data_IF_406853839036
#
_entry.id   IF_406853839036
#
_cell.length_a   1.000
_cell.length_b   1.000
_cell.length_c   1.000
_cell.angle_alpha   90.00
_cell.angle_beta   90.00
_cell.angle_gamma   90.00
#
_symmetry.space_group_name_H-M   'P 1'
#
loop_
_entity.id
_entity.type
_entity.pdbx_description
1 polymer ?
#
# COMPACT_ATOMS: atom_id res chain seq x y z
N UNK A 1 -11.16 36.56 17.08
CA UNK A 1 -11.16 35.90 15.32
C UNK A 1 -10.19 35.83 14.38
N UNK A 2 -9.29 35.20 13.97
CA UNK A 2 -8.87 35.88 12.63
C UNK A 2 -9.29 34.62 11.55
N UNK A 3 -9.99 35.22 10.34
CA UNK A 3 -10.92 34.78 9.15
C UNK A 3 -10.08 33.54 8.79
N UNK A 4 -10.33 32.67 8.25
CA UNK A 4 -9.57 31.58 7.67
C UNK A 4 -9.45 32.06 6.40
N UNK A 5 -8.21 31.73 5.42
CA UNK A 5 -8.27 32.65 4.27
C UNK A 5 -9.45 31.96 2.99
N UNK A 6 -9.79 32.34 2.68
CA UNK A 6 -11.09 32.10 1.41
C UNK A 6 -10.00 31.67 0.09
N UNK A 7 -9.02 30.55 0.11
CA UNK A 7 -8.78 30.25 -1.05
C UNK A 7 -8.32 28.61 -1.31
N UNK A 8 -9.01 27.93 -0.51
CA UNK A 8 -9.01 26.53 -0.82
C UNK A 8 -9.95 25.98 -2.12
N UNK A 9 -8.93 26.63 -3.44
CA UNK A 9 -9.82 25.84 -4.45
C UNK A 9 -10.23 24.31 -4.49
N UNK A 10 -11.69 24.16 -4.37
CA UNK A 10 -12.32 23.27 -4.65
C UNK A 10 -11.98 22.15 -5.83
N UNK A 11 -10.83 21.74 -5.71
CA UNK A 11 -9.80 21.46 -6.98
C UNK A 11 -10.42 19.73 -6.82
N UNK A 12 -11.27 19.49 -7.47
CA UNK A 12 -11.95 18.14 -7.64
C UNK A 12 -10.78 17.07 -8.23
N UNK A 13 -10.35 16.27 -6.58
CA UNK A 13 -9.56 15.25 -6.62
C UNK A 13 -9.49 13.97 -7.59
N UNK A 14 -10.01 13.93 -8.57
CA UNK A 14 -10.01 13.26 -9.60
C UNK A 14 -9.04 13.55 -10.87
N UNK A 15 -7.78 13.43 -10.80
CA UNK A 15 -6.99 13.71 -11.59
C UNK A 15 -7.29 12.49 -12.57
N UNK A 16 -7.60 12.90 -14.08
CA UNK A 16 -7.57 12.13 -15.20
C UNK A 16 -6.25 11.65 -15.41
N UNK A 17 -5.92 10.36 -14.88
CA UNK A 17 -4.95 9.95 -14.92
C UNK A 17 -3.91 9.32 -13.79
N UNK A 18 -4.03 8.95 -12.84
CA UNK A 18 -4.38 8.04 -11.71
C UNK A 18 -3.40 6.69 -12.34
N UNK A 19 -2.20 6.66 -13.23
CA UNK A 19 -1.84 5.17 -13.37
C UNK A 19 -2.25 4.06 -13.06
N UNK A 20 -2.83 3.86 -11.58
CA UNK A 20 -2.91 2.81 -11.20
C UNK A 20 -4.34 1.91 -11.28
N UNK A 21 -5.45 2.82 -11.64
CA UNK A 21 -6.82 2.52 -11.55
C UNK A 21 -6.78 2.24 -10.87
N UNK A 22 -9.00 2.01 -10.38
CA UNK A 22 -9.78 1.75 -9.23
C UNK A 22 -10.85 2.18 -9.57
N UNK A 23 -11.91 1.14 -9.10
CA UNK A 23 -13.33 1.54 -9.58
C UNK A 23 -13.44 1.86 -7.71
N UNK A 24 -14.40 3.45 -8.04
CA UNK A 24 -14.60 4.30 -6.30
C UNK A 24 -15.98 2.81 -6.07
N UNK A 25 -15.88 2.42 -5.22
CA UNK A 25 -16.81 2.05 -4.31
C UNK A 25 -17.76 3.35 -3.34
N UNK A 26 -17.04 4.04 -2.37
CA UNK A 26 -17.57 4.38 -1.76
C UNK A 26 -16.34 5.63 -1.35
N UNK A 27 -17.53 6.05 0.05
CA UNK A 27 -16.55 7.36 0.69
C UNK A 27 -16.99 6.95 1.79
N UNK A 28 -15.94 7.07 2.60
CA UNK A 28 -15.89 7.07 4.65
C UNK A 28 -15.71 8.67 5.05
N UNK A 29 -16.19 9.45 5.41
CA UNK A 29 -15.56 10.19 6.40
C UNK A 29 -14.66 10.94 5.53
N UNK A 30 -14.91 11.42 4.06
CA UNK A 30 -13.97 11.82 2.96
C UNK A 30 -12.57 11.15 2.56
N UNK A 31 -12.81 9.82 2.78
CA UNK A 31 -11.83 9.21 2.32
C UNK A 31 -12.83 8.36 1.24
N UNK A 32 -11.78 8.18 0.30
CA UNK A 32 -12.47 7.33 -1.45
C UNK A 32 -11.84 5.71 -0.71
N UNK A 33 -12.60 5.13 -0.87
CA UNK A 33 -12.43 3.76 -0.93
C UNK A 33 -12.13 3.10 -2.46
N UNK A 34 -11.60 2.43 -2.73
CA UNK A 34 -11.25 2.25 -3.85
C UNK A 34 -10.74 0.59 -4.22
N UNK A 35 -11.68 0.37 -5.76
CA UNK A 35 -11.19 -1.17 -5.74
C UNK A 35 -10.34 -1.31 -6.75
N UNK A 36 -9.16 -1.95 -6.72
CA UNK A 36 -8.26 -1.81 -7.52
C UNK A 36 -8.57 -3.14 -8.56
N UNK A 37 -7.73 -3.30 -9.91
CA UNK A 37 -8.25 -4.00 -10.97
C UNK A 37 -7.40 -5.43 -10.53
N UNK A 38 -6.87 -5.56 -9.63
CA UNK A 38 -5.78 -7.12 -9.38
C UNK A 38 -7.28 -7.60 -7.94
N UNK A 39 -7.77 -6.49 -7.56
CA UNK A 39 -9.20 -7.44 -7.01
C UNK A 39 -10.19 -8.41 -7.84
N UNK A 40 -10.15 -8.10 -9.25
CA UNK A 40 -11.17 -8.61 -10.08
C UNK A 40 -10.38 -10.33 -10.64
N UNK A 41 -9.34 -9.86 -11.16
CA UNK A 41 -7.91 -10.86 -11.08
C UNK A 41 -8.21 -11.46 -10.12
N UNK A 42 -7.63 -11.52 -8.89
CA UNK A 42 -7.98 -12.48 -7.87
C UNK A 42 -9.06 -13.18 -7.13
N UNK A 43 -10.09 -12.57 -7.24
CA UNK A 43 -11.32 -13.28 -7.09
C UNK A 43 -11.70 -13.76 -7.91
N UNK A 44 -11.98 -14.07 -9.41
CA UNK A 44 -11.38 -15.06 -10.39
C UNK A 44 -10.58 -16.07 -10.31
N UNK A 45 -9.23 -15.97 -10.02
CA UNK A 45 -8.35 -16.82 -9.70
C UNK A 45 -8.73 -17.79 -8.38
N UNK A 46 -8.83 -16.80 -6.99
CA UNK A 46 -9.71 -17.51 -5.99
C UNK A 46 -10.86 -18.53 -6.57
N UNK A 47 -11.98 -18.07 -7.20
CA UNK A 47 -13.10 -18.52 -7.38
C UNK A 47 -12.88 -20.30 -8.29
N UNK A 48 -11.86 -19.77 -9.36
CA UNK A 48 -11.43 -20.98 -10.30
C UNK A 48 -10.45 -21.96 -9.71
N UNK A 49 -9.52 -21.39 -8.77
CA UNK A 49 -9.26 -22.71 -7.80
C UNK A 49 -9.96 -23.06 -6.56
N UNK A 50 -10.95 -22.39 -6.17
CA UNK A 50 -11.97 -23.31 -4.69
C UNK A 50 -12.66 -23.85 -5.46
N UNK A 51 -13.51 -23.47 -6.96
CA UNK A 51 -14.28 -24.63 -6.90
C UNK A 51 -13.98 -26.18 -7.28
N UNK A 52 -13.20 -26.40 -7.38
CA UNK A 52 -12.87 -28.01 -7.75
C UNK A 52 -12.75 -28.55 -6.04
N UNK A 53 -12.27 -27.42 -5.49
CA UNK A 53 -12.15 -28.13 -4.04
C UNK A 53 -13.61 -28.30 -2.87
N UNK A 54 -14.61 -27.31 -3.58
CA UNK A 54 -15.45 -27.65 -3.56
C UNK A 54 -16.46 -28.74 -3.73
N UNK A 55 -15.90 -28.92 -4.87
CA UNK A 55 -16.57 -30.60 -5.62
C UNK A 55 -16.28 -31.71 -4.99
N UNK A 56 -14.91 -31.36 -4.36
CA UNK A 56 -14.31 -32.52 -3.78
C UNK A 56 -14.69 -32.52 -2.13
N UNK A 57 -15.27 -31.50 -1.67
CA UNK A 57 -15.35 -31.30 0.03
C UNK A 57 -16.89 -31.56 -0.22
N UNK A 58 -17.61 -31.57 -1.16
CA UNK A 58 -18.89 -31.86 -1.46
C UNK A 58 -19.64 -32.59 -2.75
N UNK A 59 -19.10 -34.09 -2.16
CA UNK A 59 -19.54 -34.79 -3.62
C UNK A 59 -21.04 -35.09 -4.11
N UNK A 60 -21.21 -34.34 -5.19
CA UNK A 60 -22.84 -34.68 -5.76
C UNK A 60 -23.24 -33.09 -5.77
N UNK A 61 -22.08 -32.13 -5.84
CA UNK A 61 -22.82 -30.37 -5.66
C UNK A 61 -22.35 -30.27 -6.99
N UNK A 62 -23.42 -29.67 -7.85
CA UNK A 62 -23.27 -29.56 -9.07
C UNK A 62 -22.41 -28.43 -9.59
N UNK A 63 -21.44 -28.02 -10.47
CA UNK A 63 -20.45 -27.47 -10.89
C UNK A 63 -21.07 -26.15 -10.65
N UNK A 64 -22.13 -25.83 -11.50
CA UNK A 64 -22.85 -24.66 -11.39
C UNK A 64 -23.50 -23.93 -9.76
N UNK A 65 -23.35 -24.95 -9.09
CA UNK A 65 -23.73 -24.57 -7.56
C UNK A 65 -22.15 -24.93 -6.53
N UNK A 66 -20.87 -25.21 -6.72
CA UNK A 66 -19.77 -25.13 -6.40
C UNK A 66 -19.09 -23.49 -7.16
N UNK A 67 -19.27 -23.39 -8.15
CA UNK A 67 -18.93 -22.17 -8.90
C UNK A 67 -20.03 -20.46 -8.07
N UNK A 68 -20.59 -20.92 -7.85
CA UNK A 68 -21.31 -20.25 -7.26
C UNK A 68 -21.09 -20.31 -5.59
N UNK A 69 -20.96 -20.65 -4.80
CA UNK A 69 -19.88 -20.97 -3.53
C UNK A 69 -18.57 -20.55 -3.57
N UNK A 70 -18.22 -20.88 -4.63
CA UNK A 70 -16.84 -20.36 -4.63
C UNK A 70 -16.76 -18.96 -4.92
N UNK A 71 -17.33 -18.53 -5.76
CA UNK A 71 -17.22 -16.89 -5.78
C UNK A 71 -17.89 -16.10 -4.91
N UNK A 72 -18.96 -16.59 -3.87
CA UNK A 72 -19.45 -16.03 -2.93
C UNK A 72 -18.80 -16.45 -1.78
N UNK A 73 -17.51 -17.07 -1.65
CA UNK A 73 -16.30 -17.10 -0.58
C UNK A 73 -15.53 -15.89 -1.39
N UNK A 74 -15.49 -15.88 -2.28
CA UNK A 74 -14.02 -14.36 -2.72
C UNK A 74 -14.68 -13.41 -2.57
N UNK A 75 -15.81 -13.18 -2.31
CA UNK A 75 -16.59 -11.63 -2.23
C UNK A 75 -16.62 -11.54 -0.46
N UNK A 76 -16.93 -12.60 0.06
CA UNK A 76 -16.64 -12.50 1.34
C UNK A 76 -15.57 -12.54 2.47
N UNK A 77 -14.60 -12.86 1.43
CA UNK A 77 -13.17 -12.74 2.02
C UNK A 77 -12.51 -11.01 1.86
N UNK A 78 -12.83 -10.63 0.50
CA UNK A 78 -13.27 -9.30 -0.15
C UNK A 78 -13.72 -8.10 0.65
N UNK A 79 -15.15 -8.82 1.41
CA UNK A 79 -15.79 -7.54 2.24
C UNK A 79 -15.08 -8.01 3.24
N UNK A 80 -14.67 -9.08 4.09
CA UNK A 80 -13.73 -8.89 5.50
C UNK A 80 -12.70 -8.41 5.51
N UNK A 81 -11.43 -8.35 4.84
CA UNK A 81 -10.51 -7.68 4.37
C UNK A 81 -11.33 -6.21 4.11
N UNK A 82 -11.90 -5.39 3.40
CA UNK A 82 -12.62 -4.41 3.47
C UNK A 82 -12.82 -3.68 4.83
N UNK A 83 -13.70 -4.70 5.64
CA UNK A 83 -13.60 -4.26 6.81
C UNK A 83 -12.93 -3.84 8.17
N UNK A 84 -11.91 -5.04 7.80
CA UNK A 84 -10.57 -5.26 7.99
C UNK A 84 -9.90 -4.02 8.26
N UNK A 85 -9.46 -3.06 7.08
CA UNK A 85 -8.85 -1.77 7.01
C UNK A 85 -9.73 -0.38 6.95
N UNK A 86 -10.85 -0.73 7.17
CA UNK A 86 -11.76 0.33 7.64
C UNK A 86 -11.74 0.43 9.13
N UNK A 87 -11.50 -0.54 9.88
CA UNK A 87 -11.46 -0.55 11.04
C UNK A 87 -10.29 0.47 11.57
N UNK A 88 -8.79 0.58 11.12
CA UNK A 88 -7.96 0.84 11.19
C UNK A 88 -8.13 2.12 10.28
N UNK A 89 -8.71 2.57 9.22
CA UNK A 89 -9.08 4.25 8.56
C UNK A 89 -10.09 4.68 9.57
N UNK A 90 -11.26 3.94 10.20
CA UNK A 90 -12.32 4.73 11.07
C UNK A 90 -11.35 4.68 12.79
N UNK A 91 -10.83 4.47 13.08
CA UNK A 91 -9.77 4.84 14.18
C UNK A 91 -8.80 5.88 13.77
N UNK A 92 -8.17 5.75 13.00
CA UNK A 92 -7.01 6.92 12.29
C UNK A 92 -7.77 8.07 11.90
N UNK A 93 -9.20 7.91 11.42
CA UNK A 93 -9.69 9.12 11.62
C UNK A 93 -10.53 9.87 12.89
N UNK A 94 -10.96 9.13 13.96
CA UNK A 94 -11.35 9.18 14.90
C UNK A 94 -9.92 10.61 16.00
N UNK A 95 -8.46 9.74 15.58
CA UNK A 95 -7.29 10.59 16.32
C UNK A 95 -7.24 11.66 15.44
N UNK A 96 -7.42 12.14 14.52
CA UNK A 96 -7.48 13.28 13.26
C UNK A 96 -6.15 13.04 12.57
N UNK A 97 -6.08 11.95 12.29
CA UNK A 97 -5.05 11.44 11.20
C UNK A 97 -5.63 11.77 9.78
N UNK A 98 -4.93 12.42 8.68
CA UNK A 98 -5.24 12.59 7.22
C UNK A 98 -5.24 11.23 7.07
N UNK A 99 -6.07 10.25 6.38
CA UNK A 99 -5.96 9.44 5.06
C UNK A 99 -6.46 10.10 4.01
N UNK A 100 -5.60 9.61 3.00
CA UNK A 100 -5.92 10.03 1.71
C UNK A 100 -6.69 9.15 0.73
N UNK A 101 -6.66 7.65 0.43
CA UNK A 101 -7.54 6.85 0.07
C UNK A 101 -7.08 5.39 0.67
N UNK A 102 -8.22 4.63 0.81
CA UNK A 102 -7.97 3.11 0.98
C UNK A 102 -8.26 2.63 -0.47
N UNK A 103 -7.17 1.53 -0.97
CA UNK A 103 -7.29 0.71 -2.12
C UNK A 103 -7.61 -0.97 -1.31
N UNK A 104 -8.10 -1.37 -1.70
CA UNK A 104 -8.60 -2.97 -1.51
C UNK A 104 -8.13 -3.99 -3.00
N UNK A 105 -7.05 -4.65 -2.56
CA UNK A 105 -7.06 -5.68 -3.31
C UNK A 105 -7.84 -6.58 -2.49
N UNK A 106 -7.67 -8.10 -2.96
CA UNK A 106 -8.44 -9.54 -2.85
C UNK A 106 -7.76 -9.97 -1.30
N UNK A 107 -6.71 -10.00 -1.02
CA UNK A 107 -6.27 -10.70 -0.31
C UNK A 107 -5.61 -9.27 1.22
N UNK A 108 -6.02 -8.56 0.75
CA UNK A 108 -5.14 -7.04 1.36
C UNK A 108 -5.92 -6.08 1.61
N UNK A 109 -5.43 -4.30 1.94
CA UNK A 109 -5.72 -3.20 1.87
C UNK A 109 -4.50 -2.51 2.17
N UNK A 110 -4.38 -0.96 1.52
CA UNK A 110 -3.60 -0.19 1.53
C UNK A 110 -4.23 1.11 1.73
N UNK A 111 -3.99 1.60 2.77
CA UNK A 111 -5.21 2.96 3.50
C UNK A 111 -3.45 3.64 3.94
N UNK A 112 -3.63 4.60 3.01
CA UNK A 112 -2.66 5.79 2.82
C UNK A 112 -2.92 7.02 3.98
N UNK A 113 -2.31 6.63 5.19
CA UNK A 113 -2.11 7.41 5.81
C UNK A 113 -1.08 8.96 5.85
N UNK A 114 -1.83 9.86 5.70
CA UNK A 114 -0.53 10.96 5.63
C UNK A 114 0.10 11.43 6.59
N UNK A 115 0.34 11.17 7.39
CA UNK A 115 1.34 11.28 8.83
C UNK A 115 1.05 10.49 9.45
N UNK A 116 2.54 9.63 10.58
CA UNK A 116 2.26 8.96 11.84
C UNK A 116 1.65 9.32 13.15
N UNK A 117 0.83 8.76 13.51
CA UNK A 117 0.61 8.85 15.29
C UNK A 117 1.61 9.85 16.03
N UNK A 118 0.92 10.97 16.82
CA UNK A 118 2.07 11.42 17.72
C UNK A 118 2.27 11.27 18.86
N UNK A 119 1.60 9.71 19.13
CA UNK A 119 1.77 9.09 20.60
C UNK A 119 1.74 7.63 20.35
N UNK A 120 2.41 6.68 20.90
CA UNK A 120 2.38 5.30 20.87
C UNK A 120 1.26 4.60 21.06
N UNK A 121 0.41 5.26 22.28
CA UNK A 121 -0.99 4.67 22.40
C UNK A 121 -1.87 4.99 20.90
N UNK A 122 -1.86 5.81 20.69
CA UNK A 122 -2.50 5.83 19.19
C UNK A 122 -2.21 4.92 18.24
N UNK A 123 -1.10 4.99 18.12
CA UNK A 123 -0.27 4.00 16.90
C UNK A 123 -0.91 2.37 17.47
N UNK A 124 -0.90 1.82 18.80
CA UNK A 124 -1.03 0.53 19.30
C UNK A 124 -2.81 0.30 18.93
N UNK A 125 -3.48 1.55 18.82
CA UNK A 125 -5.23 1.42 19.04
C UNK A 125 -5.38 1.53 17.64
N UNK A 126 -4.94 2.08 16.32
CA UNK A 126 -5.20 1.84 15.19
C UNK A 126 -4.42 0.84 14.82
N UNK A 127 -3.32 0.26 15.11
CA UNK A 127 -3.18 -1.36 14.97
C UNK A 127 -3.93 -2.33 15.18
N UNK A 128 -4.73 -2.12 16.52
CA UNK A 128 -5.90 -3.26 17.04
C UNK A 128 -6.91 -3.18 16.24
N UNK A 129 -7.18 -1.98 15.83
CA UNK A 129 -9.14 -1.68 15.08
C UNK A 129 -9.01 -2.79 13.62
N UNK A 130 -8.13 -3.26 13.25
CA UNK A 130 -8.73 -4.02 11.99
C UNK A 130 -8.75 -5.64 12.92
N UNK A 131 -7.89 -6.06 13.31
CA UNK A 131 -7.99 -6.91 14.22
C UNK A 131 -9.06 -7.36 14.74
N UNK A 132 -9.91 -6.32 16.20
CA UNK A 132 -10.60 -6.29 16.75
C UNK A 132 -12.05 -6.01 15.60
N UNK A 133 -12.20 -5.88 14.01
CA UNK A 133 -12.85 -6.22 13.30
C UNK A 133 -13.14 -7.55 12.88
N UNK A 134 -12.18 -7.94 12.61
CA UNK A 134 -12.12 -9.73 11.78
C UNK A 134 -12.55 -10.64 13.29
N UNK A 135 -12.31 -10.06 14.37
CA UNK A 135 -12.69 -11.01 16.45
C UNK A 135 -13.66 -10.91 15.63
N UNK A 136 -14.41 -9.96 15.67
CA UNK A 136 -16.21 -9.24 15.55
C UNK A 136 -16.84 -10.34 14.56
N UNK A 137 -16.33 -10.27 13.31
CA UNK A 137 -16.89 -11.28 12.43
C UNK A 137 -16.23 -12.90 12.28
N UNK A 138 -15.54 -13.28 12.89
CA UNK A 138 -15.55 -13.88 13.26
C UNK A 138 -16.60 -14.67 14.29
N UNK A 139 -16.33 -13.96 15.39
CA UNK A 139 -17.49 -13.87 15.90
C UNK A 139 -18.92 -14.14 15.61
N UNK A 140 -19.53 -13.03 14.71
CA UNK A 140 -20.82 -12.90 14.13
C UNK A 140 -20.92 -14.31 12.90
N UNK A 141 -19.84 -15.19 12.42
CA UNK A 141 -19.80 -16.34 11.61
C UNK A 141 -20.25 -17.25 12.26
N UNK A 142 -19.46 -17.19 13.01
CA UNK A 142 -18.98 -18.55 14.22
C UNK A 142 -20.43 -18.71 15.23
N UNK A 143 -20.87 -17.70 14.94
CA UNK A 143 -22.28 -17.70 16.06
C UNK A 143 -23.40 -18.79 14.97
N UNK A 144 -23.27 -18.06 14.19
CA UNK A 144 -24.25 -18.51 12.60
C UNK A 144 -24.19 -20.02 12.20
N UNK A 145 -23.26 -20.35 12.66
CA UNK A 145 -22.88 -21.96 12.52
C UNK A 145 -23.83 -22.83 13.58
N UNK A 146 -24.34 -22.29 14.26
CA UNK A 146 -24.89 -22.76 15.27
C UNK A 146 -26.27 -22.87 15.12
N UNK A 147 -26.95 -22.36 13.92
CA UNK A 147 -28.40 -22.13 13.34
C UNK A 147 -28.34 -22.63 12.00
N UNK A 148 -27.49 -22.46 11.45
CA UNK A 148 -27.52 -23.36 9.98
C UNK A 148 -27.07 -24.53 10.03
N UNK A 149 -28.01 -25.50 9.29
CA UNK A 149 -28.20 -27.21 8.64
C UNK A 149 -25.99 -27.48 8.48
N UNK A 150 -25.72 -28.50 9.42
CA UNK A 150 -24.41 -28.56 9.53
C UNK A 150 -24.18 -29.64 8.11
N UNK A 151 -23.17 -29.32 7.20
CA UNK A 151 -22.34 -30.54 6.14
C UNK A 151 -23.26 -29.26 4.74
N UNK A 152 -24.29 -28.67 4.82
CA UNK A 152 -24.37 -27.70 4.18
C UNK A 152 -23.36 -26.62 3.33
N UNK A 153 -23.50 -25.99 2.01
CA UNK A 153 -22.39 -25.19 1.24
C UNK A 153 -22.77 -23.60 2.20
N UNK A 154 -23.60 -23.33 2.67
CA UNK A 154 -23.44 -22.37 3.41
C UNK A 154 -23.35 -22.62 5.13
N UNK A 155 -23.02 -23.72 5.31
CA UNK A 155 -22.45 -23.98 6.44
C UNK A 155 -20.89 -24.02 6.33
N UNK A 156 -20.28 -25.07 4.89
CA UNK A 156 -19.41 -24.54 4.56
C UNK A 156 -18.72 -23.50 4.57
N UNK A 157 -19.18 -22.21 3.74
CA UNK A 157 -19.26 -20.73 3.60
C UNK A 157 -18.44 -20.29 4.89
N UNK A 158 -19.66 -20.07 6.03
CA UNK A 158 -19.62 -19.63 7.31
C UNK A 158 -18.21 -20.06 7.96
N UNK A 159 -18.10 -21.55 7.67
CA UNK A 159 -17.04 -21.94 8.46
C UNK A 159 -15.62 -21.80 7.70
N UNK A 160 -15.28 -21.50 6.77
CA UNK A 160 -14.00 -21.46 5.98
C UNK A 160 -13.58 -19.75 6.20
N UNK A 161 -15.44 -19.36 6.01
CA UNK A 161 -14.69 -17.54 6.52
C UNK A 161 -14.83 -17.03 7.72
N UNK A 162 -15.34 -18.05 8.47
CA UNK A 162 -14.95 -18.06 10.02
C UNK A 162 -13.41 -18.33 10.61
N UNK A 163 -12.84 -18.96 9.37
CA UNK A 163 -11.12 -19.55 10.04
C UNK A 163 -10.32 -18.50 8.91
N UNK A 164 -11.18 -17.98 8.03
CA UNK A 164 -10.36 -16.96 7.39
C UNK A 164 -10.02 -15.81 8.27
N UNK A 165 -11.00 -15.65 9.09
CA UNK A 165 -10.30 -14.57 9.83
C UNK A 165 -9.02 -14.08 10.73
N UNK A 166 -8.59 -16.38 10.99
CA UNK A 166 -7.18 -16.05 12.01
C UNK A 166 -6.21 -15.71 11.44
N UNK A 167 -6.48 -15.44 9.56
CA UNK A 167 -5.04 -15.54 9.11
C UNK A 167 -4.86 -13.72 8.88
N UNK A 168 -5.73 -12.91 9.34
CA UNK A 168 -5.52 -11.44 8.82
C UNK A 168 -4.55 -10.58 9.86
N UNK A 169 -4.13 -11.41 10.99
CA UNK A 169 -2.80 -11.00 12.20
C UNK A 169 -1.47 -11.18 11.44
N UNK A 170 -1.72 -11.26 10.17
CA UNK A 170 -0.36 -11.04 9.51
C UNK A 170 0.70 -9.15 9.97
N UNK A 171 1.14 -9.33 11.06
CA UNK A 171 2.09 -8.38 12.07
C UNK A 171 2.38 -7.44 10.40
N UNK A 172 1.41 -5.96 10.26
CA UNK A 172 2.15 -5.16 9.27
C UNK A 172 3.38 -4.42 10.33
N UNK A 173 4.47 -4.27 10.47
CA UNK A 173 5.46 -3.57 11.20
C UNK A 173 4.90 -1.85 10.90
N UNK A 174 3.76 -1.75 11.63
CA UNK A 174 3.65 -0.16 12.24
C UNK A 174 4.80 -0.19 12.92
N UNK A 175 5.55 -0.04 12.34
CA UNK A 175 6.94 0.40 12.45
C UNK A 175 7.98 1.08 11.75
N UNK A 176 7.20 2.40 11.50
CA UNK A 176 8.50 3.52 10.72
C UNK A 176 9.37 3.69 11.57
N UNK A 177 10.82 4.38 11.00
CA UNK A 177 11.83 4.00 11.36
C UNK A 177 11.76 4.25 13.00
N UNK A 178 11.24 5.18 13.69
CA UNK A 178 11.26 5.20 15.04
C UNK A 178 11.10 3.89 15.92
N UNK A 179 10.68 2.74 15.88
CA UNK A 179 10.86 1.56 16.98
C UNK A 179 12.34 1.35 16.92
N UNK A 180 13.30 1.52 16.12
CA UNK A 180 14.90 0.94 15.98
C UNK A 180 15.32 2.48 16.95
N UNK A 181 15.11 3.11 16.99
CA UNK A 181 15.86 4.19 17.64
C UNK A 181 15.55 4.01 19.31
N UNK A 182 14.98 3.17 19.86
CA UNK A 182 14.06 2.82 21.18
C UNK A 182 15.13 1.77 21.57
N UNK A 183 15.35 1.00 20.53
CA UNK A 183 16.45 -0.28 20.70
C UNK A 183 17.91 0.09 20.92
N UNK A 184 18.33 0.90 20.49
CA UNK A 184 19.78 2.13 20.44
C UNK A 184 19.56 2.58 21.97
N UNK A 185 18.74 3.47 22.43
CA UNK A 185 18.36 4.35 23.04
C UNK A 185 18.57 3.13 24.64
N UNK A 186 17.58 2.09 24.77
CA UNK A 186 17.76 1.13 25.73
C UNK A 186 19.59 0.20 25.91
N UNK A 187 19.99 0.32 24.94
CA UNK A 187 21.06 -0.27 25.18
C UNK A 187 22.43 0.42 25.12
N UNK A 188 22.49 1.95 25.16
CA UNK A 188 23.81 3.04 25.57
C UNK A 188 23.52 3.04 27.03
N UNK A 189 23.16 2.77 27.60
CA UNK A 189 23.15 3.15 29.35
C UNK A 189 23.74 2.18 30.28
N UNK A 190 25.15 2.23 29.49
CA UNK A 190 26.18 1.47 30.90
C UNK A 190 27.68 2.54 30.45
N UNK A 191 27.83 3.65 30.12
CA UNK A 191 29.30 4.33 30.73
C UNK A 191 29.97 4.05 31.68
N UNK A 192 31.47 3.29 32.01
CA UNK A 192 31.99 3.51 32.73
C UNK A 192 32.63 4.79 33.15
N UNK A 193 32.42 5.48 34.14
CA UNK A 193 32.64 6.38 35.23
C UNK A 193 33.85 6.60 34.23
N UNK A 194 34.28 8.05 34.41
CA UNK A 194 35.23 9.32 34.66
C UNK A 194 35.73 8.94 35.84
N UNK A 195 37.07 7.92 36.48
CA UNK A 195 37.95 8.79 37.22
C UNK A 195 39.34 8.15 36.86
N UNK A 196 40.32 8.48 36.66
CA UNK A 196 41.28 9.30 37.72
C UNK A 196 42.16 10.44 37.00
N UNK A 197 42.28 11.35 37.30
CA UNK A 197 43.93 12.25 36.99
C UNK A 197 44.53 11.49 37.62
N UNK A 198 46.21 11.23 37.24
CA UNK A 198 47.17 11.67 37.56
C UNK A 198 48.23 11.34 36.16
N UNK A 199 49.55 12.32 36.41
CA UNK A 199 50.46 11.68 36.02
C UNK A 199 51.00 11.86 34.76
N UNK A 200 51.66 13.57 33.86
CA UNK A 200 52.52 13.96 33.90
C UNK A 200 53.44 13.55 31.99
N UNK A 201 54.27 14.53 31.95
CA UNK A 201 54.20 15.47 31.00
C UNK A 201 55.34 14.93 29.52
N UNK A 202 54.80 14.96 27.99
CA UNK A 202 55.77 15.31 27.27
C UNK A 202 55.56 16.14 26.32
N UNK A 203 55.57 16.71 25.24
CA UNK A 203 57.30 17.53 25.34
C UNK A 203 56.81 18.26 23.82
N UNK A 204 57.19 19.86 24.05
CA UNK A 204 57.76 20.05 23.07
C UNK A 204 57.03 20.71 21.66
N UNK A 205 56.80 21.94 20.72
CA UNK A 205 56.26 22.01 19.69
C UNK A 205 56.13 23.50 19.18
N UNK A 206 56.67 24.82 19.70
CA UNK A 206 56.81 26.23 18.88
C UNK A 206 55.17 25.80 17.67
N UNK A 207 54.58 27.36 18.25
CA UNK A 207 54.82 29.00 17.17
C UNK A 207 53.08 28.66 16.78
N UNK A 208 52.88 30.21 16.82
CA UNK A 208 52.26 30.88 16.46
C UNK A 208 52.13 31.57 14.66
N UNK A 209 51.21 31.66 14.19
CA UNK A 209 50.97 32.80 13.38
C UNK A 209 49.88 32.70 12.10
N UNK A 210 48.94 33.64 12.83
CA UNK A 210 48.49 35.01 11.98
C UNK A 210 48.40 34.73 10.58
N UNK A 211 46.76 35.22 10.16
CA UNK A 211 46.99 35.30 8.51
C UNK A 211 45.72 35.80 8.04
N UNK A 212 45.03 36.61 8.13
CA UNK A 212 43.48 37.28 7.01
C UNK A 212 44.12 37.90 6.23
N UNK A 213 42.80 37.98 5.30
CA UNK A 213 42.10 37.88 4.41
C UNK A 213 41.98 38.44 2.85
N UNK A 214 40.28 38.26 2.20
CA UNK A 214 40.29 39.34 1.37
C UNK A 214 40.14 38.17 -0.14
N UNK A 215 39.55 38.06 -0.86
CA UNK A 215 38.51 38.74 -1.52
C UNK A 215 37.79 38.92 -3.16
N UNK A 216 36.89 39.80 -3.62
CA UNK A 216 36.26 39.60 -4.48
C UNK A 216 35.53 38.28 -5.49
N UNK A 217 34.39 38.44 -6.02
CA UNK A 217 33.73 39.45 -6.67
C UNK A 217 33.72 39.66 -8.25
N UNK A 218 32.92 39.51 -9.19
CA UNK A 218 33.52 39.74 -10.44
C UNK A 218 33.01 38.94 -11.72
N UNK A 219 31.63 38.94 -12.19
CA UNK A 219 30.58 38.32 -13.00
C UNK A 219 31.05 39.12 -15.13
N UNK A 220 30.35 38.35 -15.62
CA UNK A 220 30.28 38.48 -16.85
C UNK A 220 31.17 37.94 -18.13
N UNK A 221 30.85 37.88 -19.63
CA UNK A 221 29.80 37.87 -20.26
C UNK A 221 29.95 37.14 -21.97
N UNK A 222 29.21 37.37 -22.15
CA UNK A 222 29.15 36.95 -23.86
C UNK A 222 29.64 35.65 -24.62
N UNK A 223 28.20 35.43 -25.49
CA UNK A 223 26.95 35.73 -26.49
C UNK A 223 27.78 35.64 -27.89
N UNK A 224 26.96 34.75 -28.48
CA UNK A 224 26.64 34.88 -30.39
C UNK A 224 27.26 33.51 -30.87
N UNK A 225 26.26 33.13 -31.60
CA UNK A 225 26.53 32.11 -32.85
C UNK A 225 25.24 31.63 -33.61
N UNK A 226 24.04 31.76 -33.86
CA UNK A 226 23.63 32.24 -35.00
C UNK A 226 23.53 30.93 -35.75
N UNK A 227 22.35 30.73 -36.55
CA UNK A 227 21.91 30.60 -37.54
C UNK A 227 20.84 29.07 -38.03
N UNK A 228 19.99 29.49 -38.42
CA UNK A 228 18.73 28.35 -38.80
C UNK A 228 18.92 27.58 -40.27
N UNK A 229 17.92 26.81 -40.35
CA UNK A 229 17.92 25.50 -41.05
C UNK A 229 18.26 25.19 -42.19
N UNK A 230 18.33 23.88 -42.96
CA UNK A 230 17.49 23.56 -44.38
C UNK A 230 16.99 21.81 -43.84
N UNK A 231 16.16 21.73 -45.23
CA UNK A 231 15.43 20.67 -45.23
C UNK A 231 15.87 19.92 -46.37
N UNK A 232 15.11 18.57 -47.11
CA UNK A 232 15.36 18.10 -48.47
C UNK A 232 16.66 17.05 -48.52
N UNK A 233 16.05 15.73 -49.25
CA UNK A 233 15.18 14.98 -49.76
C UNK A 233 15.51 13.77 -50.09
N UNK A 234 14.58 12.70 -50.65
CA UNK A 234 15.14 11.85 -51.93
C UNK A 234 14.70 10.64 -51.37
N UNK A 235 13.61 9.77 -51.42
CA UNK A 235 12.88 9.20 -52.79
C UNK A 235 14.14 8.06 -53.37
N UNK A 236 13.96 6.83 -53.68
CA UNK A 236 12.82 5.75 -54.02
C UNK A 236 13.37 4.63 -54.97
N UNK A 237 12.45 3.50 -55.14
CA UNK A 237 12.73 2.40 -56.16
C UNK A 237 14.13 1.76 -55.93
N UNK A 238 13.81 0.40 -56.68
CA UNK A 238 13.14 -0.55 -57.11
C UNK A 238 13.50 -1.94 -57.16
N UNK A 239 13.38 -2.73 -57.51
CA UNK A 239 12.49 -3.74 -58.29
C UNK A 239 12.97 -5.54 -58.63
N UNK A 240 12.12 -5.70 -59.07
CA UNK A 240 12.14 -7.10 -59.50
C UNK A 240 12.66 -8.82 -58.30
N UNK A 241 11.79 -9.74 -58.76
CA UNK A 241 11.09 -10.44 -59.58
C UNK A 241 10.54 -11.23 -59.52
N UNK A 242 8.94 -11.46 -60.28
CA UNK A 242 8.11 -12.34 -60.94
C UNK A 242 8.92 -13.46 -61.25
N UNK A 243 8.26 -14.79 -60.94
CA UNK A 243 8.30 -16.01 -61.79
C UNK A 243 8.46 -16.97 -61.01
N UNK A 244 7.57 -18.12 -60.92
CA UNK A 244 6.46 -18.58 -61.70
C UNK A 244 6.72 -20.29 -61.84
N UNK A 245 5.17 -21.00 -61.68
CA UNK A 245 4.81 -22.17 -62.31
C UNK A 245 4.03 -22.66 -61.05
N UNK A 246 2.53 -23.00 -61.77
CA UNK A 246 1.90 -24.21 -62.33
C UNK A 246 2.01 -25.76 -61.42
N UNK A 247 1.38 -26.56 -61.23
CA UNK A 247 0.10 -26.55 -60.88
C UNK A 247 0.19 -28.20 -60.89
N UNK A 248 -1.77 -28.50 -60.66
CA UNK A 248 -1.84 -29.86 -60.69
C UNK A 248 -1.47 -31.04 -60.25
N UNK A 249 -2.31 -32.00 -59.16
CA UNK A 249 -3.48 -32.44 -59.62
C UNK A 249 -3.52 -32.92 -57.93
#
# INVERSE_FOLDING_TARGET
MRPYPAGVATTSWIRPGDPDGGLRLFRVRNVPVLLAPSWWIGSIVVTALYTPMVGQLMPGIGTAAALVLAASFALLLGASVLAHELGHCVVALRYGLPVRRLRLFLLGGISEVGRSPAKPAQEGMVAAAGPAVSIVLALVFGATLFVVPQGGPIWLLLLETTLAQRGGGGVQPAAGPAAGRRAHAASGGLGPDRQARHGHPHGGGRRRHRGRPAGAVGPAAHRAGLQRPMAVAGRLRGDGLVRGRRGTQ
#
